data_IF_794316728071
#
_entry.id   IF_794316728071
#
_cell.length_a   1.000
_cell.length_b   1.000
_cell.length_c   1.000
_cell.angle_alpha   90.00
_cell.angle_beta   90.00
_cell.angle_gamma   90.00
#
_symmetry.space_group_name_H-M   'P 1'
#
loop_
_entity.id
_entity.type
_entity.pdbx_description
1 polymer ?
#
# COMPACT_ATOMS: atom_id res chain seq x y z
N UNK A 1 20.47 -4.38 -9.83
CA UNK A 1 19.10 -3.86 -9.09
C UNK A 1 18.60 -2.63 -9.79
N UNK A 2 17.88 -1.97 -10.67
CA UNK A 2 17.26 -1.26 -11.35
C UNK A 2 17.10 -0.04 -10.44
N UNK A 3 17.57 1.27 -9.85
CA UNK A 3 16.94 2.24 -9.43
C UNK A 3 15.87 2.75 -9.85
N UNK A 4 14.85 2.42 -9.51
CA UNK A 4 14.03 2.83 -10.52
C UNK A 4 13.23 4.44 -10.15
N UNK A 5 13.90 4.58 -9.07
CA UNK A 5 13.80 6.69 -8.25
C UNK A 5 14.86 7.37 -9.37
N UNK A 6 15.49 6.85 -9.55
CA UNK A 6 16.87 7.92 -9.49
C UNK A 6 16.36 8.00 -11.72
N UNK A 7 15.50 6.49 -12.19
CA UNK A 7 14.98 7.04 -13.46
C UNK A 7 13.74 8.05 -13.84
N UNK A 8 12.78 8.18 -12.37
CA UNK A 8 11.85 8.83 -12.75
C UNK A 8 12.38 9.94 -12.55
N UNK A 9 13.51 10.12 -11.66
CA UNK A 9 14.10 12.10 -11.30
C UNK A 9 14.60 12.32 -12.78
N UNK A 10 15.23 11.60 -13.08
CA UNK A 10 16.24 11.76 -14.71
C UNK A 10 14.78 12.33 -15.74
N UNK A 11 13.89 11.41 -15.65
CA UNK A 11 12.48 11.78 -16.25
C UNK A 11 12.14 12.94 -16.21
N UNK A 12 11.40 13.59 -14.90
CA UNK A 12 11.18 14.53 -14.49
C UNK A 12 11.97 15.96 -14.87
N UNK A 13 13.19 15.33 -14.50
CA UNK A 13 13.98 16.52 -15.10
C UNK A 13 13.97 17.07 -16.35
N UNK A 14 14.02 15.80 -17.20
CA UNK A 14 14.30 16.06 -18.94
C UNK A 14 12.90 16.65 -19.35
N UNK A 15 11.40 16.23 -19.01
CA UNK A 15 10.46 16.52 -19.28
C UNK A 15 9.85 17.68 -18.30
N UNK A 16 10.57 18.41 -17.57
CA UNK A 16 10.21 19.45 -16.58
C UNK A 16 8.95 19.45 -16.02
N UNK A 17 8.49 18.45 -15.49
CA UNK A 17 6.98 17.88 -14.63
C UNK A 17 7.41 16.58 -13.90
N UNK A 18 6.44 17.10 -13.06
CA UNK A 18 6.20 15.90 -11.73
C UNK A 18 5.67 14.90 -11.65
N UNK A 19 5.94 13.66 -11.72
CA UNK A 19 5.21 12.18 -11.94
C UNK A 19 4.67 11.89 -10.38
N UNK A 20 5.33 11.86 -9.54
CA UNK A 20 4.97 11.82 -8.27
C UNK A 20 4.44 12.70 -7.68
N UNK A 21 3.79 12.22 -6.47
CA UNK A 21 3.12 13.31 -5.55
C UNK A 21 3.35 12.51 -4.25
N UNK A 22 3.59 13.49 -3.05
CA UNK A 22 3.41 12.85 -2.05
C UNK A 22 2.41 12.78 -1.09
N UNK A 23 1.47 11.96 -0.46
CA UNK A 23 0.27 11.74 -0.16
C UNK A 23 0.73 11.27 1.38
N UNK A 24 0.77 12.20 2.23
CA UNK A 24 0.67 12.05 3.81
C UNK A 24 -0.82 11.47 4.55
N UNK A 25 -0.31 10.61 5.11
CA UNK A 25 -1.33 9.38 5.45
C UNK A 25 -1.23 9.15 7.23
N UNK A 26 -1.89 9.43 8.34
CA UNK A 26 -1.72 9.52 9.75
C UNK A 26 -1.91 8.06 9.86
N UNK A 27 -0.83 7.88 10.77
CA UNK A 27 -0.95 6.41 11.43
C UNK A 27 -2.10 5.86 12.02
N UNK A 28 -2.36 6.49 12.47
CA UNK A 28 -4.13 5.84 13.26
C UNK A 28 -4.77 5.98 12.20
N UNK A 29 -4.89 6.52 10.93
CA UNK A 29 -5.88 6.65 9.85
C UNK A 29 -5.95 4.90 9.60
N UNK A 30 -4.83 3.98 9.38
CA UNK A 30 -4.33 2.91 8.63
C UNK A 30 -5.73 1.76 8.95
N UNK A 31 -6.09 1.91 10.40
CA UNK A 31 -7.57 0.57 10.85
C UNK A 31 -8.38 0.71 9.55
N UNK A 32 -8.89 2.45 9.96
CA UNK A 32 -10.06 2.94 9.02
C UNK A 32 -9.89 2.06 7.42
N UNK A 33 -8.75 2.93 6.81
CA UNK A 33 -8.13 2.72 5.43
C UNK A 33 -8.70 1.30 4.84
N UNK A 34 -7.70 0.62 5.72
CA UNK A 34 -7.83 -1.17 5.49
C UNK A 34 -9.08 -1.26 5.54
N UNK A 35 -10.40 -0.99 6.02
CA UNK A 35 -11.43 -1.53 6.05
C UNK A 35 -12.65 -1.01 5.10
N UNK A 36 -11.83 0.32 4.55
CA UNK A 36 -12.54 1.10 3.35
C UNK A 36 -12.15 0.17 2.29
N UNK A 37 -10.48 -0.18 1.87
CA UNK A 37 -10.05 -1.05 1.10
C UNK A 37 -10.97 -2.48 0.92
N UNK A 38 -11.23 -3.30 2.19
CA UNK A 38 -11.70 -4.21 2.34
C UNK A 38 -13.12 -4.62 1.44
N UNK A 39 -13.94 -2.99 1.85
CA UNK A 39 -15.13 -3.37 1.11
C UNK A 39 -15.12 -3.06 -0.65
N UNK A 40 -13.65 -2.92 -1.08
CA UNK A 40 -13.37 -2.83 -2.50
C UNK A 40 -12.81 -3.83 -3.27
N UNK A 41 -12.94 -4.86 -2.46
CA UNK A 41 -12.21 -6.20 -2.37
C UNK A 41 -10.84 -6.10 -2.44
N UNK A 42 -10.06 -5.05 -2.02
CA UNK A 42 -8.83 -4.86 -1.83
C UNK A 42 -8.19 -5.22 -0.11
N UNK A 43 -7.41 -6.80 -0.15
CA UNK A 43 -7.04 -6.70 1.36
C UNK A 43 -5.94 -7.39 1.49
N UNK A 44 -5.12 -7.67 2.17
CA UNK A 44 -3.56 -7.80 2.21
C UNK A 44 -3.27 -9.05 1.49
N UNK A 45 -4.17 -10.11 1.54
CA UNK A 45 -3.40 -11.01 0.54
C UNK A 45 -3.80 -10.55 -1.21
N UNK A 46 -4.53 -9.45 -1.44
CA UNK A 46 -4.10 -9.44 -2.84
C UNK A 46 -3.56 -8.19 -2.81
N UNK A 47 -2.89 -7.67 -2.19
CA UNK A 47 -1.78 -6.37 -2.07
C UNK A 47 -0.67 -6.83 -2.05
N UNK A 48 0.11 -7.68 -1.16
CA UNK A 48 0.78 -8.43 -1.21
C UNK A 48 0.76 -10.23 -1.42
N UNK A 49 0.67 -9.97 -2.74
CA UNK A 49 1.02 -11.89 -2.86
C UNK A 49 1.93 -12.86 -2.05
N UNK A 50 1.69 -13.95 -1.98
CA UNK A 50 2.67 -14.39 -1.27
C UNK A 50 1.93 -14.93 0.12
N UNK A 51 3.09 -16.26 0.75
CA UNK A 51 2.54 -16.59 2.28
C UNK A 51 2.58 -15.71 3.68
N UNK A 52 3.39 -14.28 3.92
CA UNK A 52 2.83 -13.55 4.72
C UNK A 52 1.70 -12.42 4.31
N UNK A 53 1.83 -11.88 3.25
CA UNK A 53 0.36 -11.47 2.96
C UNK A 53 -0.95 -12.58 3.16
N UNK A 54 -1.00 -13.96 2.81
CA UNK A 54 -2.25 -14.46 3.13
C UNK A 54 -2.34 -14.88 4.51
N UNK A 55 -1.47 -15.23 5.19
CA UNK A 55 -1.30 -15.47 6.64
C UNK A 55 -2.11 -14.16 7.46
N UNK A 56 -1.41 -13.27 7.14
CA UNK A 56 -1.77 -11.31 7.61
C UNK A 56 -3.08 -11.20 7.10
N UNK A 57 -3.42 -11.81 6.09
CA UNK A 57 -5.18 -11.54 5.49
C UNK A 57 -5.74 -12.54 6.63
N UNK A 58 -5.52 -13.62 7.30
CA UNK A 58 -6.41 -14.79 7.76
C UNK A 58 -6.25 -14.60 9.02
N UNK A 59 -4.95 -13.98 9.64
CA UNK A 59 -4.79 -13.55 11.06
C UNK A 59 -5.94 -11.90 10.93
N UNK A 60 -5.92 -11.59 10.55
CA UNK A 60 -6.49 -10.48 10.65
C UNK A 60 -7.81 -10.53 10.41
N UNK A 61 -8.78 -11.42 9.24
CA UNK A 61 -10.31 -11.92 9.74
C UNK A 61 -10.44 -13.00 11.02
N UNK A 62 -9.84 -13.94 11.31
CA UNK A 62 -10.15 -14.90 11.91
C UNK A 62 -9.59 -14.64 13.40
N UNK A 63 -9.14 -14.15 13.58
CA UNK A 63 -8.40 -13.74 15.14
C UNK A 63 -7.99 -12.25 15.40
N UNK A 64 -8.78 -11.32 14.63
CA UNK A 64 -9.29 -10.06 14.97
C UNK A 64 -9.40 -9.81 16.52
N UNK A 65 -8.98 -8.99 17.74
CA UNK A 65 -9.67 -8.59 19.20
C UNK A 65 -10.67 -7.79 18.71
N UNK A 66 -11.91 -7.79 19.01
CA UNK A 66 -12.55 -7.09 19.14
C UNK A 66 -12.36 -5.90 19.33
N UNK A 67 -12.81 -4.65 18.95
CA UNK A 67 -12.65 -3.66 19.40
C UNK A 67 -13.83 -2.62 20.33
#
# INVERSE_FOLDING_TARGET
>A
MTDIEAFIRKREQADGKSYLEVCDLLPAEGPRIMKELELMGITFGSLFPGLDGICKDLKDRLFAEPV
#
